data_IF_778531579409
#
_entry.id   IF_778531579409
#
_cell.length_a   1.000
_cell.length_b   1.000
_cell.length_c   1.000
_cell.angle_alpha   90.00
_cell.angle_beta   90.00
_cell.angle_gamma   90.00
#
_symmetry.space_group_name_H-M   'P 1'
#
loop_
_entity.id
_entity.type
_entity.pdbx_description
1 polymer ?
#
# COMPACT_ATOMS: atom_id res chain seq x y z
N UNK A 1 -3.35 -27.26 7.08
CA UNK A 1 -2.63 -26.58 7.84
C UNK A 1 -3.57 -25.22 8.39
N UNK A 2 -3.87 -25.46 9.37
CA UNK A 2 -4.64 -24.43 10.47
C UNK A 2 -4.05 -23.01 9.88
N UNK A 3 -4.60 -21.76 9.58
CA UNK A 3 -4.25 -20.50 8.86
C UNK A 3 -4.02 -19.79 10.32
N UNK A 4 -2.54 -19.18 11.23
CA UNK A 4 -2.49 -18.33 12.17
C UNK A 4 -3.23 -17.03 11.61
N UNK A 5 -4.44 -16.99 12.32
CA UNK A 5 -4.84 -15.58 12.07
C UNK A 5 -4.32 -14.32 12.36
N UNK A 6 -4.47 -13.79 11.45
CA UNK A 6 -4.03 -12.37 11.58
C UNK A 6 -4.75 -12.04 13.00
N UNK A 7 -4.01 -11.92 14.78
CA UNK A 7 -4.61 -11.40 15.53
C UNK A 7 -5.25 -10.05 15.27
N UNK A 8 -6.84 -9.52 14.57
CA UNK A 8 -7.36 -8.68 15.12
C UNK A 8 -7.24 -9.32 16.41
N UNK A 9 -6.84 -8.09 17.26
CA UNK A 9 -6.32 -8.70 18.87
C UNK A 9 -7.59 -9.21 19.76
N UNK A 10 -6.95 -10.39 19.82
CA UNK A 10 -7.78 -11.16 20.86
C UNK A 10 -8.07 -10.63 22.35
N UNK A 11 -9.11 -9.98 21.65
CA UNK A 11 -10.13 -9.09 22.92
C UNK A 11 -9.38 -7.94 23.34
N UNK A 12 -9.36 -6.79 22.63
CA UNK A 12 -9.25 -5.36 22.94
C UNK A 12 -8.78 -4.89 23.99
N UNK A 13 -8.09 -5.88 24.40
CA UNK A 13 -6.43 -4.78 25.73
C UNK A 13 -5.06 -5.12 25.04
N UNK A 14 -4.87 -5.92 23.73
CA UNK A 14 -3.28 -5.24 23.51
C UNK A 14 -4.09 -4.22 22.05
N UNK A 15 -2.96 -2.76 21.90
CA UNK A 15 -2.75 -2.30 21.17
C UNK A 15 -3.02 -2.49 19.54
N UNK A 16 -2.68 -1.80 18.58
CA UNK A 16 -2.84 -1.79 16.95
C UNK A 16 -1.63 -2.94 17.01
N UNK A 17 -1.65 -3.97 15.64
CA UNK A 17 -0.75 -4.78 15.38
C UNK A 17 0.68 -4.14 14.96
N UNK A 18 1.43 -4.53 15.88
CA UNK A 18 2.59 -4.72 15.00
C UNK A 18 2.74 -3.90 13.18
N UNK A 19 2.30 -4.58 12.57
CA UNK A 19 2.63 -4.72 10.91
C UNK A 19 1.83 -3.36 10.84
N UNK A 20 0.44 -3.45 11.22
CA UNK A 20 -0.43 -2.39 10.85
C UNK A 20 0.16 -0.97 11.39
N UNK A 21 0.99 -0.73 12.82
CA UNK A 21 1.93 0.00 13.01
C UNK A 21 3.15 1.04 11.93
N UNK A 22 3.73 -0.20 11.75
CA UNK A 22 4.66 -0.50 10.54
C UNK A 22 4.29 0.40 9.23
N UNK A 23 2.97 -0.23 8.89
CA UNK A 23 2.74 0.81 7.67
C UNK A 23 1.82 2.16 8.06
N UNK A 24 1.39 2.47 8.94
CA UNK A 24 0.63 3.69 9.22
C UNK A 24 1.81 4.09 9.49
N UNK A 25 3.25 3.87 9.65
CA UNK A 25 4.42 5.05 9.93
C UNK A 25 5.43 4.98 8.45
N UNK A 26 4.97 3.75 7.82
CA UNK A 26 5.25 3.70 6.28
C UNK A 26 4.47 4.87 5.07
N UNK A 27 3.39 4.79 5.65
CA UNK A 27 2.05 6.07 5.02
C UNK A 27 2.70 7.53 5.50
N UNK A 28 3.00 7.68 6.24
CA UNK A 28 3.14 8.56 7.52
C UNK A 28 4.29 9.29 6.78
N UNK A 29 5.66 8.88 6.61
CA UNK A 29 7.12 8.40 5.73
C UNK A 29 6.50 9.32 4.41
N UNK A 30 5.67 8.89 3.70
CA UNK A 30 5.50 9.08 2.32
C UNK A 30 4.49 10.43 2.18
N UNK A 31 4.49 11.30 3.56
CA UNK A 31 3.71 12.46 3.44
C UNK A 31 1.66 11.96 3.36
N UNK A 32 1.52 11.23 3.73
CA UNK A 32 0.12 10.03 3.38
C UNK A 32 -0.67 10.04 5.22
N UNK A 33 -1.37 10.73 5.50
CA UNK A 33 -1.72 10.75 6.93
C UNK A 33 -2.64 9.00 7.13
N UNK A 34 -2.07 8.41 7.87
CA UNK A 34 -2.55 6.88 7.76
C UNK A 34 -4.46 6.94 8.24
N UNK A 35 -4.93 8.42 8.71
CA UNK A 35 -6.38 8.26 9.00
C UNK A 35 -7.31 8.34 7.55
N UNK A 36 -6.65 8.91 6.52
CA UNK A 36 -6.95 9.06 4.86
C UNK A 36 -7.06 7.78 4.20
N UNK A 37 -7.04 6.40 4.92
CA UNK A 37 -6.63 5.28 4.89
C UNK A 37 -7.88 4.51 5.56
N UNK A 38 -8.54 3.61 5.15
CA UNK A 38 -9.57 2.82 5.82
C UNK A 38 -8.82 1.51 6.26
N UNK A 39 -9.45 1.28 7.29
CA UNK A 39 -8.40 0.20 8.34
C UNK A 39 -8.63 -1.13 7.56
N UNK A 40 -9.76 -1.40 7.33
CA UNK A 40 -9.79 -2.50 6.14
C UNK A 40 -9.26 -2.45 5.03
N UNK A 41 -8.60 -1.31 4.02
CA UNK A 41 -7.49 -1.71 3.35
C UNK A 41 -6.15 -1.08 3.53
N UNK A 42 -5.98 -1.12 5.09
CA UNK A 42 -4.30 -1.06 5.82
C UNK A 42 -4.50 -2.67 5.87
N UNK A 43 -5.28 -3.09 6.59
CA UNK A 43 -5.68 -5.01 6.79
C UNK A 43 -5.05 -5.52 5.43
N UNK A 44 -5.59 -5.27 4.52
CA UNK A 44 -5.39 -6.26 3.15
C UNK A 44 -4.20 -5.90 2.53
N UNK A 45 -3.81 -4.74 2.58
CA UNK A 45 -2.42 -4.13 2.63
C UNK A 45 -1.44 -5.51 3.38
N UNK A 46 -1.42 -5.53 4.56
CA UNK A 46 -0.66 -6.29 5.40
C UNK A 46 -0.68 -7.87 4.85
N UNK A 47 -1.92 -8.23 4.43
CA UNK A 47 -2.66 -9.68 4.45
C UNK A 47 -1.23 -10.01 3.08
N UNK A 48 -1.61 -8.92 1.94
CA UNK A 48 -1.02 -8.70 0.54
C UNK A 48 0.53 -8.96 0.93
N UNK A 49 1.11 -8.59 1.99
CA UNK A 49 2.69 -8.31 2.31
C UNK A 49 3.30 -9.67 3.25
N UNK A 50 2.21 -10.17 4.23
CA UNK A 50 2.52 -11.69 4.74
C UNK A 50 2.53 -12.72 3.64
N UNK A 51 1.45 -12.50 1.69
CA UNK A 51 1.66 -13.57 0.96
C UNK A 51 3.18 -13.71 0.44
N UNK A 52 3.54 -12.57 0.52
CA UNK A 52 5.07 -12.30 -0.24
C UNK A 52 6.38 -13.03 1.01
N UNK A 53 5.55 -13.62 1.64
CA UNK A 53 7.03 -14.17 3.12
C UNK A 53 5.64 -15.23 3.66
N UNK A 54 5.75 -16.21 2.80
CA UNK A 54 5.18 -17.37 3.12
C UNK A 54 5.38 -18.32 4.58
N UNK A 55 6.97 -17.86 4.91
CA UNK A 55 7.17 -18.84 6.20
C UNK A 55 7.85 -17.96 7.21
N UNK A 56 7.80 -16.76 7.29
CA UNK A 56 8.10 -15.34 8.14
C UNK A 56 7.70 -14.07 8.02
N UNK A 57 7.68 -13.51 8.76
CA UNK A 57 6.59 -12.25 9.12
C UNK A 57 7.55 -11.08 8.58
N UNK A 58 6.37 -10.09 8.00
CA UNK A 58 7.24 -9.40 7.03
C UNK A 58 8.48 -8.26 7.36
N UNK A 59 9.53 -8.42 7.13
CA UNK A 59 10.85 -7.47 7.89
C UNK A 59 10.29 -6.27 7.70
N UNK A 60 10.62 -5.20 8.64
CA UNK A 60 10.52 -3.89 9.30
C UNK A 60 10.58 -2.67 7.73
N UNK A 61 12.00 -3.57 7.02
CA UNK A 61 12.31 -2.35 6.04
C UNK A 61 11.34 -2.49 4.82
N UNK A 62 10.39 -3.50 4.74
CA UNK A 62 9.30 -4.24 3.91
C UNK A 62 8.42 -3.23 3.62
N UNK A 63 8.14 -2.50 4.66
CA UNK A 63 6.90 -1.55 5.39
C UNK A 63 7.27 -0.41 4.10
N UNK A 64 8.69 0.37 4.45
CA UNK A 64 8.70 1.55 3.48
C UNK A 64 8.12 1.80 2.29
N UNK A 65 8.92 0.75 1.17
CA UNK A 65 8.81 0.78 -0.29
C UNK A 65 6.73 0.75 -0.69
N UNK A 66 6.17 0.16 0.27
CA UNK A 66 4.63 -0.57 0.18
C UNK A 66 4.11 1.03 0.41
N UNK A 67 4.16 1.30 1.93
CA UNK A 67 3.10 2.71 2.13
C UNK A 67 3.85 4.06 1.05
N UNK A 68 5.36 3.94 0.45
CA UNK A 68 5.34 4.82 -0.32
C UNK A 68 4.59 4.68 -1.84
N UNK A 69 4.85 3.49 -2.67
CA UNK A 69 3.71 3.31 -3.80
C UNK A 69 2.08 3.71 -3.37
N UNK A 70 1.55 2.73 -2.17
CA UNK A 70 0.39 3.08 -2.13
C UNK A 70 -0.15 5.03 -1.91
N UNK A 71 0.98 5.58 -1.14
CA UNK A 71 0.93 6.87 -0.96
C UNK A 71 0.64 7.13 -2.67
N UNK A 72 1.99 7.07 -3.17
CA UNK A 72 1.71 7.57 -4.77
C UNK A 72 0.44 7.47 -5.61
N UNK A 73 -0.08 5.89 -5.61
CA UNK A 73 -1.39 5.90 -5.90
C UNK A 73 -2.60 6.33 -5.39
N UNK A 74 -2.72 7.15 -4.48
CA UNK A 74 -3.64 7.96 -3.38
C UNK A 74 -3.58 9.75 -3.63
N UNK A 75 -2.24 10.14 -3.47
CA UNK A 75 -1.76 11.35 -3.65
C UNK A 75 -1.86 12.03 -5.12
N UNK A 76 -1.36 11.00 -5.69
CA UNK A 76 -0.81 11.08 -6.96
C UNK A 76 0.07 11.95 -7.53
N UNK A 77 0.90 12.48 -8.94
CA UNK A 77 1.89 12.51 -9.17
C UNK A 77 2.89 14.37 -8.69
N UNK A 78 2.09 15.03 -8.63
CA UNK A 78 2.24 16.58 -7.98
C UNK A 78 2.59 16.85 -6.42
N UNK A 79 1.61 16.23 -5.61
CA UNK A 79 1.70 16.00 -4.33
C UNK A 79 2.96 14.80 -3.97
N UNK A 80 2.88 13.84 -4.95
CA UNK A 80 4.01 13.05 -4.43
C UNK A 80 5.15 13.53 -4.34
N UNK A 81 5.61 13.99 -5.44
CA UNK A 81 6.97 15.01 -5.97
C UNK A 81 6.92 15.83 -4.96
N UNK A 82 6.25 17.09 -4.96
CA UNK A 82 6.72 17.54 -3.96
C UNK A 82 7.08 17.10 -2.64
N UNK A 83 6.60 16.21 -2.00
CA UNK A 83 6.74 15.73 -0.47
C UNK A 83 7.84 14.86 -0.87
N UNK A 84 7.76 13.55 -1.72
CA UNK A 84 9.00 12.96 -1.84
C UNK A 84 9.83 12.83 -2.86
N UNK A 85 10.26 13.92 -3.50
CA UNK A 85 11.06 14.25 -3.99
C UNK A 85 11.32 13.54 -5.91
N UNK A 86 11.94 13.85 -6.90
CA UNK A 86 11.93 13.40 -8.07
C UNK A 86 12.02 12.05 -8.11
N UNK A 87 13.12 11.39 -7.92
CA UNK A 87 13.55 10.02 -7.77
C UNK A 87 12.38 9.12 -7.11
N UNK A 88 12.00 9.25 -6.31
CA UNK A 88 10.83 8.76 -5.92
C UNK A 88 9.28 8.73 -6.21
N UNK A 89 8.95 9.69 -7.43
CA UNK A 89 8.34 9.58 -8.71
C UNK A 89 8.97 8.91 -9.13
N UNK A 90 9.75 9.13 -9.73
CA UNK A 90 10.65 7.99 -10.83
C UNK A 90 9.86 6.47 -10.56
N UNK A 91 10.77 6.32 -9.36
CA UNK A 91 10.29 4.82 -8.82
C UNK A 91 8.78 4.52 -8.82
N UNK A 92 8.04 5.20 -7.98
CA UNK A 92 6.68 4.59 -8.25
C UNK A 92 5.93 4.91 -9.81
N UNK A 93 6.41 5.63 -10.22
CA UNK A 93 5.68 5.57 -11.86
C UNK A 93 6.14 4.31 -12.74
N UNK A 94 7.81 3.66 -12.18
CA UNK A 94 8.20 2.71 -12.85
C UNK A 94 7.42 1.48 -12.88
N UNK A 95 7.24 1.48 -10.92
CA UNK A 95 6.12 0.50 -10.31
C UNK A 95 5.34 0.19 -11.22
N UNK A 96 4.50 1.43 -11.10
CA UNK A 96 3.15 1.33 -12.00
C UNK A 96 2.88 0.82 -13.04
N UNK A 97 3.49 0.97 -14.19
CA UNK A 97 3.91 0.75 -15.10
C UNK A 97 4.42 -0.92 -15.26
N UNK A 98 5.43 -1.43 -14.53
CA UNK A 98 5.47 -2.67 -14.47
C UNK A 98 4.32 -3.41 -14.08
N UNK A 99 3.48 -2.99 -13.31
CA UNK A 99 2.36 -3.52 -12.22
C UNK A 99 1.49 -3.85 -13.38
N UNK A 100 1.34 -2.75 -14.29
CA UNK A 100 0.38 -3.05 -15.98
C UNK A 100 0.71 -3.83 -16.90
N UNK A 101 2.05 -4.42 -16.62
CA UNK A 101 2.29 -5.79 -17.34
C UNK A 101 2.60 -7.08 -17.12
N UNK A 102 2.00 -6.94 -15.25
CA UNK A 102 2.01 -8.23 -14.59
C UNK A 102 0.65 -7.82 -13.51
N UNK A 103 -0.15 -8.28 -14.14
CA UNK A 103 -1.70 -7.87 -13.65
C UNK A 103 -1.62 -9.11 -12.11
N UNK A 104 -0.79 -9.80 -12.07
CA UNK A 104 -0.69 -10.87 -10.97
C UNK A 104 -0.18 -10.13 -9.86
N UNK A 105 0.85 -9.43 -10.16
CA UNK A 105 2.10 -8.70 -8.97
C UNK A 105 1.42 -8.43 -7.65
N UNK A 106 2.40 -8.19 -7.23
CA UNK A 106 2.11 -7.34 -5.96
C UNK A 106 1.57 -6.04 -6.07
N UNK A 107 2.51 -5.24 -6.87
CA UNK A 107 2.35 -3.84 -7.16
C UNK A 107 0.85 -3.85 -7.82
N UNK A 108 0.54 -4.53 -8.76
CA UNK A 108 -1.03 -4.47 -9.51
C UNK A 108 -1.89 -4.85 -8.38
N UNK A 109 -1.83 -5.78 -7.47
CA UNK A 109 -2.21 -5.85 -6.24
C UNK A 109 -3.26 -4.64 -5.23
N UNK A 110 -2.13 -4.10 -5.24
CA UNK A 110 -2.12 -2.41 -4.63
C UNK A 110 -2.56 -1.23 -5.26
N UNK A 111 -2.60 -1.56 -6.50
CA UNK A 111 -3.03 -0.32 -7.58
C UNK A 111 -4.95 -1.14 -7.66
N UNK A 112 -5.07 -2.57 -7.76
CA UNK A 112 -6.45 -2.88 -7.83
C UNK A 112 -7.51 -2.22 -6.33
N UNK A 113 -6.07 -2.18 -5.63
CA UNK A 113 -6.84 -2.15 -3.51
C UNK A 113 -7.47 -1.00 -4.14
N UNK A 114 -6.53 0.13 -4.35
CA UNK A 114 -6.59 1.39 -4.07
C UNK A 114 -7.89 2.27 -5.03
N UNK A 115 -8.36 1.51 -6.12
CA UNK A 115 -9.07 1.57 -7.60
C UNK A 115 -10.46 0.99 -6.87
N UNK A 116 -10.52 0.20 -6.47
CA UNK A 116 -11.66 -0.36 -5.88
C UNK A 116 -12.49 -0.01 -4.44
N UNK A 117 -11.16 0.03 -3.72
CA UNK A 117 -12.00 1.71 -2.25
C UNK A 117 -12.00 2.81 -2.79
N UNK A 118 -12.00 3.33 -4.32
CA UNK A 118 -12.33 4.89 -4.54
C UNK A 118 -11.35 5.77 -3.83
N UNK A 119 -9.79 5.02 -3.37
CA UNK A 119 -9.20 5.75 -3.39
C UNK A 119 -7.91 6.33 -3.62
N UNK A 120 -8.04 5.96 -5.15
CA UNK A 120 -6.91 6.13 -5.90
C UNK A 120 -7.02 7.56 -7.20
N UNK A 121 -6.07 7.85 -6.64
CA UNK A 121 -6.33 9.94 -7.38
C UNK A 121 -6.65 9.78 -8.82
N UNK A 122 -7.44 10.86 -9.00
CA UNK A 122 -8.15 11.04 -10.80
C UNK A 122 -7.17 11.13 -11.76
N UNK A 123 -5.77 11.83 -10.96
CA UNK A 123 -4.19 12.68 -12.16
C UNK A 123 -3.83 10.60 -12.26
N UNK A 124 -3.54 9.70 -11.20
CA UNK A 124 -3.38 8.53 -11.74
C UNK A 124 -4.15 7.91 -12.82
N UNK A 125 -5.59 8.00 -12.49
CA UNK A 125 -6.34 7.02 -13.40
C UNK A 125 -6.27 7.92 -14.52
N UNK A 126 -6.01 9.41 -14.64
CA UNK A 126 -5.90 9.61 -16.11
C UNK A 126 -4.84 9.37 -16.91
N UNK A 127 -3.29 9.53 -15.94
CA UNK A 127 -2.31 9.34 -16.44
C UNK A 127 -1.55 8.21 -17.56
N UNK A 128 -2.75 6.82 -16.36
CA UNK A 128 -2.42 5.56 -16.82
C UNK A 128 -3.74 4.60 -17.36
N UNK A 129 -5.02 5.46 -17.81
CA UNK A 129 -6.39 4.84 -18.17
C UNK A 129 -6.40 3.89 -17.01
N UNK A 130 -6.38 3.79 -16.25
CA UNK A 130 -6.66 2.97 -15.12
C UNK A 130 -8.65 2.57 -14.85
N UNK A 131 -8.85 1.17 -15.20
CA UNK A 131 -10.28 1.18 -14.98
C UNK A 131 -10.40 -0.43 -14.23
N UNK A 132 -11.25 -0.22 -13.43
CA UNK A 132 -11.87 -1.67 -12.69
C UNK A 132 -13.31 -1.95 -13.12
N UNK A 133 -13.45 -2.73 -13.31
CA UNK A 133 -15.06 -3.52 -14.54
C UNK A 133 -15.59 -4.66 -13.14
#
# INVERSE_FOLDING_TARGET
MTRRNSSLGFLGRFGRSEDLRQLDAALRAADLHPAQVPEGVKLTIVNLMKDQWPHEEPPPEAYPPVGRFFAYCLIGPDLFREANGEQALTDAERRLEMALDREESFDAQLVLLALHSKLISPKVVAKYDLSAE
#
